data_IF_000119989170
#
_entry.id   IF_000119989170
#
_cell.length_a   1.000
_cell.length_b   1.000
_cell.length_c   1.000
_cell.angle_alpha   90.00
_cell.angle_beta   90.00
_cell.angle_gamma   90.00
#
_symmetry.space_group_name_H-M   'P 1'
#
loop_
_entity.id
_entity.type
_entity.pdbx_description
1 polymer ?
#
# COMPACT_ATOMS: atom_id res chain seq x y z
N UNK A 1 93.34 -2.73 -29.86
CA UNK A 1 93.17 -1.31 -29.12
C UNK A 1 91.78 -1.13 -29.80
N UNK A 2 90.79 -2.60 -29.21
CA UNK A 2 89.64 -2.06 -29.81
C UNK A 2 88.36 -2.46 -28.44
N UNK A 3 87.76 -1.59 -28.04
CA UNK A 3 86.73 -1.25 -26.40
C UNK A 3 85.34 -2.23 -26.91
N UNK A 4 85.07 -3.26 -26.66
CA UNK A 4 84.09 -3.46 -25.88
C UNK A 4 82.78 -2.73 -25.16
N UNK A 5 81.73 -2.77 -25.34
CA UNK A 5 80.80 -1.85 -25.14
C UNK A 5 79.60 -3.19 -25.02
N UNK A 6 79.48 -2.56 -23.62
CA UNK A 6 78.51 -3.89 -22.57
C UNK A 6 76.86 -3.41 -23.27
N UNK A 7 76.10 -4.45 -24.18
CA UNK A 7 74.54 -4.52 -23.42
C UNK A 7 73.94 -5.60 -22.39
N UNK A 8 73.73 -4.52 -21.26
CA UNK A 8 72.89 -4.71 -20.49
C UNK A 8 72.02 -3.60 -20.14
N UNK A 9 71.55 -3.49 -20.60
CA UNK A 9 69.50 -2.39 -19.87
C UNK A 9 68.52 -2.63 -20.42
N UNK A 10 68.22 -3.55 -21.30
CA UNK A 10 67.04 -4.09 -22.13
C UNK A 10 66.22 -5.20 -21.43
N UNK A 11 66.17 -5.62 -20.52
CA UNK A 11 65.34 -6.78 -19.92
C UNK A 11 64.78 -6.09 -18.73
N UNK A 12 64.37 -5.37 -18.49
CA UNK A 12 64.05 -4.67 -16.84
C UNK A 12 62.46 -3.89 -16.94
N UNK A 13 62.05 -3.59 -18.25
CA UNK A 13 60.82 -3.21 -18.34
C UNK A 13 59.74 -3.64 -19.28
N UNK A 14 60.29 -4.76 -19.15
CA UNK A 14 59.27 -5.75 -19.92
C UNK A 14 58.03 -6.99 -19.07
N UNK A 15 58.61 -6.09 -17.70
CA UNK A 15 57.87 -7.24 -16.33
C UNK A 15 56.87 -6.68 -15.64
N UNK A 16 56.31 -5.24 -15.89
CA UNK A 16 55.39 -4.15 -15.07
C UNK A 16 54.49 -3.55 -15.73
N UNK A 17 53.97 -4.52 -16.54
CA UNK A 17 52.56 -4.09 -17.59
C UNK A 17 51.38 -5.15 -17.38
N UNK A 18 51.94 -5.92 -16.67
CA UNK A 18 50.93 -7.30 -16.85
C UNK A 18 49.98 -7.54 -15.38
N UNK A 19 50.05 -6.45 -14.08
CA UNK A 19 49.14 -6.45 -13.18
C UNK A 19 48.04 -5.44 -12.98
N UNK A 20 47.31 -4.76 -14.44
CA UNK A 20 46.24 -3.54 -14.32
C UNK A 20 45.68 -4.32 -15.22
N UNK A 21 44.44 -5.70 -15.16
CA UNK A 21 43.05 -6.14 -15.70
C UNK A 21 42.87 -7.37 -15.29
N UNK A 22 42.56 -6.77 -13.31
CA UNK A 22 41.39 -7.58 -12.91
C UNK A 22 40.77 -6.66 -11.73
N UNK A 23 40.06 -5.83 -12.38
CA UNK A 23 39.21 -5.28 -11.53
C UNK A 23 37.89 -4.71 -12.61
N UNK A 24 36.87 -5.36 -13.29
CA UNK A 24 35.96 -5.21 -13.50
C UNK A 24 34.86 -5.67 -12.74
N UNK A 25 34.39 -5.10 -11.34
CA UNK A 25 33.50 -5.58 -10.68
C UNK A 25 32.24 -5.14 -11.75
N UNK A 26 31.86 -6.06 -12.04
CA UNK A 26 29.75 -6.31 -12.55
C UNK A 26 29.29 -5.23 -11.38
N UNK A 27 29.55 -4.19 -11.56
CA UNK A 27 28.24 -2.74 -10.50
C UNK A 27 27.21 -3.27 -11.03
N UNK A 28 26.70 -3.55 -12.48
CA UNK A 28 25.70 -3.21 -13.04
C UNK A 28 24.81 -4.94 -12.98
N UNK A 29 25.51 -5.82 -12.23
CA UNK A 29 23.83 -7.00 -12.08
C UNK A 29 23.85 -6.73 -11.01
N UNK A 30 24.26 -5.94 -9.50
CA UNK A 30 23.38 -5.65 -8.33
C UNK A 30 22.51 -4.79 -8.57
N UNK A 31 22.64 -3.88 -9.22
CA UNK A 31 21.48 -2.69 -9.39
C UNK A 31 20.25 -3.24 -10.08
N UNK A 32 20.42 -4.13 -11.18
CA UNK A 32 18.86 -5.06 -11.74
C UNK A 32 18.01 -6.11 -11.06
N UNK A 33 19.32 -6.30 -10.03
CA UNK A 33 19.06 -7.57 -9.15
C UNK A 33 18.05 -6.61 -7.94
N UNK A 34 18.42 -5.59 -7.58
CA UNK A 34 17.51 -4.82 -6.17
C UNK A 34 16.62 -4.40 -6.80
N UNK A 35 16.41 -3.73 -7.90
CA UNK A 35 15.12 -3.25 -8.41
C UNK A 35 14.13 -4.16 -8.50
N UNK A 36 14.42 -5.27 -9.03
CA UNK A 36 13.52 -6.33 -9.40
C UNK A 36 13.01 -7.25 -7.99
N UNK A 37 13.86 -6.98 -7.25
CA UNK A 37 14.16 -7.48 -5.70
C UNK A 37 12.81 -6.77 -5.38
N UNK A 38 12.50 -5.78 -4.97
CA UNK A 38 11.39 -4.84 -4.32
C UNK A 38 10.42 -4.68 -4.91
N UNK A 39 10.17 -5.07 -6.35
CA UNK A 39 9.05 -5.02 -7.01
C UNK A 39 7.47 -5.19 -6.36
N UNK A 40 7.62 -6.50 -5.88
CA UNK A 40 6.25 -7.00 -4.87
C UNK A 40 6.16 -6.27 -3.80
N UNK A 41 6.82 -5.56 -3.07
CA UNK A 41 6.45 -4.69 -1.91
C UNK A 41 6.50 -3.11 -2.48
N UNK A 42 6.96 -2.41 -3.41
CA UNK A 42 6.55 -1.08 -4.64
C UNK A 42 5.01 -1.41 -4.64
N UNK A 43 4.45 -2.33 -5.35
CA UNK A 43 3.20 -3.27 -5.64
C UNK A 43 2.26 -3.25 -4.80
N UNK A 44 2.71 -4.06 -3.19
CA UNK A 44 2.04 -4.07 -2.33
C UNK A 44 1.58 -2.57 -1.52
N UNK A 45 2.64 -1.83 -1.02
CA UNK A 45 2.65 -0.49 -0.82
C UNK A 45 1.65 0.17 -1.38
N UNK A 46 1.38 0.23 -2.93
CA UNK A 46 0.72 0.92 -3.91
C UNK A 46 -0.98 0.89 -3.80
N UNK A 47 -0.93 -0.59 -3.63
CA UNK A 47 -2.35 -1.11 -3.30
C UNK A 47 -3.23 -1.12 -1.77
N UNK A 48 -2.28 -1.07 -1.52
CA UNK A 48 -2.63 -1.04 0.32
C UNK A 48 -2.73 0.77 0.81
N UNK A 49 -1.84 1.74 0.05
CA UNK A 49 -2.21 2.95 -0.09
C UNK A 49 -3.63 3.13 -0.64
N UNK A 50 -3.78 2.57 -1.69
CA UNK A 50 -5.06 2.89 -2.47
C UNK A 50 -6.33 2.44 -1.56
N UNK A 51 -5.98 1.15 -1.23
CA UNK A 51 -7.10 0.38 -0.68
C UNK A 51 -7.53 1.84 1.22
N UNK A 52 -6.73 2.14 1.02
CA UNK A 52 -6.34 3.10 2.79
C UNK A 52 -7.13 4.57 1.96
N UNK A 53 -7.41 4.68 1.36
CA UNK A 53 -7.62 6.03 0.40
C UNK A 53 -9.05 5.59 0.23
N UNK A 54 -9.32 4.90 -0.75
CA UNK A 54 -10.82 4.33 -0.51
C UNK A 54 -11.68 4.11 0.64
N UNK A 55 -11.01 3.51 1.72
CA UNK A 55 -11.86 3.21 3.16
C UNK A 55 -12.05 4.96 3.68
N UNK A 56 -10.83 5.61 3.67
CA UNK A 56 -10.96 7.49 3.87
C UNK A 56 -12.33 8.12 3.15
N UNK A 57 -12.28 8.01 1.94
CA UNK A 57 -13.43 8.34 1.34
C UNK A 57 -14.76 7.69 1.64
N UNK A 58 -14.80 6.36 1.94
CA UNK A 58 -16.23 5.94 2.20
C UNK A 58 -16.15 6.50 3.62
N UNK A 59 -15.51 6.65 4.56
CA UNK A 59 -15.78 7.05 6.09
C UNK A 59 -16.31 8.71 6.08
N UNK A 60 -15.17 9.42 5.16
CA UNK A 60 -15.46 10.76 4.75
C UNK A 60 -17.39 10.89 4.48
N UNK A 61 -17.79 10.01 3.12
CA UNK A 61 -18.75 10.22 2.98
C UNK A 61 -19.84 10.21 3.89
N UNK A 62 -19.94 8.90 4.65
CA UNK A 62 -20.60 8.16 5.53
C UNK A 62 -20.55 9.62 6.39
N UNK A 63 -19.88 10.00 7.35
CA UNK A 63 -19.81 11.01 8.15
C UNK A 63 -20.69 12.36 7.44
N UNK A 64 -20.12 13.13 6.35
CA UNK A 64 -20.78 13.89 5.75
C UNK A 64 -22.35 13.90 5.45
N UNK A 65 -23.07 12.66 5.70
CA UNK A 65 -24.26 12.01 4.90
C UNK A 65 -25.24 12.48 6.36
N UNK A 66 -24.56 12.05 7.40
CA UNK A 66 -24.90 12.37 9.18
C UNK A 66 -25.03 13.58 10.16
N UNK A 67 -23.80 14.43 9.62
CA UNK A 67 -23.47 15.55 10.37
C UNK A 67 -23.90 17.07 9.61
N UNK A 68 -24.13 16.92 8.21
CA UNK A 68 -24.16 17.81 7.70
C UNK A 68 -26.23 17.79 7.19
N UNK A 69 -26.44 19.00 7.05
CA UNK A 69 -27.53 19.51 6.57
C UNK A 69 -27.91 19.39 5.32
N UNK A 70 -26.49 19.51 4.46
CA UNK A 70 -26.71 19.91 3.31
C UNK A 70 -25.25 18.26 3.05
N UNK A 71 -26.38 17.57 2.50
CA UNK A 71 -25.30 16.51 1.55
C UNK A 71 -24.04 16.72 0.93
N UNK A 72 -23.02 16.71 0.61
CA UNK A 72 -22.09 17.27 -0.40
C UNK A 72 -22.47 16.96 -1.96
N UNK A 73 -22.40 17.70 -2.62
CA UNK A 73 -23.09 17.32 -4.44
C UNK A 73 -22.40 16.21 -5.11
N UNK A 74 -21.54 15.77 -4.85
CA UNK A 74 -20.44 14.64 -5.13
C UNK A 74 -20.78 13.43 -4.02
N UNK A 75 -21.92 13.51 -3.27
CA UNK A 75 -22.55 12.37 -2.76
C UNK A 75 -23.55 12.30 -3.21
N UNK A 76 -24.50 10.90 -3.20
CA UNK A 76 -25.81 10.16 -3.18
C UNK A 76 -26.18 9.26 -2.70
N UNK A 77 -27.00 9.49 -2.06
CA UNK A 77 -27.78 8.12 -1.31
C UNK A 77 -29.71 8.00 -1.68
N UNK A 78 -28.90 6.08 -2.55
CA UNK A 78 -30.88 5.92 -3.02
C UNK A 78 -30.88 5.10 -2.21
N UNK A 79 -32.05 5.49 -1.18
CA UNK A 79 -32.72 4.49 -0.19
C UNK A 79 -33.46 3.75 -1.19
N UNK A 80 -33.63 1.97 -0.74
CA UNK A 80 -34.61 0.84 -1.51
C UNK A 80 -35.25 0.32 -0.67
N UNK A 81 -36.39 0.14 -0.97
CA UNK A 81 -37.02 -0.88 0.16
C UNK A 81 -37.05 -1.93 0.61
N UNK A 82 -35.61 -2.45 -0.06
CA UNK A 82 -34.95 -3.97 0.14
C UNK A 82 -34.18 -3.98 1.24
N UNK A 83 -34.01 -2.94 2.22
CA UNK A 83 -33.57 -2.94 3.58
C UNK A 83 -31.71 -2.83 3.14
N UNK A 84 -31.51 -2.42 2.42
CA UNK A 84 -30.20 -2.09 1.42
C UNK A 84 -30.35 -0.80 0.78
N UNK A 85 -29.05 0.10 1.44
CA UNK A 85 -28.94 1.40 0.77
C UNK A 85 -27.92 1.64 0.23
N UNK A 86 -27.88 2.26 -1.35
CA UNK A 86 -26.81 2.84 -2.01
C UNK A 86 -26.04 4.13 -2.09
N UNK A 87 -24.94 4.15 -1.23
CA UNK A 87 -24.31 5.18 -1.42
C UNK A 87 -23.35 5.45 -2.26
N UNK A 88 -23.37 7.04 -3.00
CA UNK A 88 -22.32 6.85 -4.62
C UNK A 88 -21.35 8.21 -4.61
N UNK A 89 -20.06 7.72 -3.80
CA UNK A 89 -19.07 8.93 -4.36
C UNK A 89 -19.04 9.47 -5.87
N UNK A 90 -19.28 10.35 -6.29
CA UNK A 90 -19.09 11.21 -7.91
C UNK A 90 -18.07 12.09 -7.94
N UNK A 91 -17.07 11.43 -8.41
CA UNK A 91 -15.67 12.30 -8.83
C UNK A 91 -15.77 13.41 -10.28
N UNK A 92 -16.75 12.58 -10.45
CA UNK A 92 -17.07 13.52 -12.14
C UNK A 92 -15.81 12.42 -13.15
N UNK A 93 -15.61 13.21 -14.44
CA UNK A 93 -14.82 12.94 -15.42
C UNK A 93 -13.42 12.89 -15.54
N UNK A 94 -13.57 13.99 -15.27
CA UNK A 94 -11.82 15.27 -14.97
C UNK A 94 -11.45 14.70 -13.63
N UNK A 95 -10.29 14.96 -13.81
CA UNK A 95 -9.06 14.35 -11.99
C UNK A 95 -9.88 15.48 -11.45
N UNK A 96 -10.37 15.13 -9.99
CA UNK A 96 -10.36 16.34 -8.98
C UNK A 96 -9.74 15.96 -7.88
N UNK A 97 -9.05 17.17 -7.13
CA UNK A 97 -8.48 17.31 -6.13
C UNK A 97 -9.49 16.92 -4.89
N UNK A 98 -9.26 15.56 -3.84
CA UNK A 98 -9.75 15.35 -3.04
C UNK A 98 -9.24 14.55 -2.09
N UNK A 99 -9.33 14.51 -0.64
CA UNK A 99 -8.29 14.36 0.29
C UNK A 99 -7.12 14.20 0.02
N UNK A 100 -6.39 15.12 -0.58
CA UNK A 100 -4.99 14.80 -1.48
C UNK A 100 -4.22 14.04 -2.42
N UNK A 101 -5.66 13.79 -3.14
CA UNK A 101 -5.35 12.86 -4.01
C UNK A 101 -6.17 13.43 -5.51
N UNK A 102 -5.83 12.82 -6.68
CA UNK A 102 -6.25 13.50 -7.81
C UNK A 102 -7.38 12.25 -7.99
N UNK A 103 -8.43 12.27 -8.45
CA UNK A 103 -9.99 11.46 -8.55
C UNK A 103 -10.94 11.55 -9.75
N UNK A 104 -11.24 10.56 -10.08
CA UNK A 104 -12.36 10.99 -11.27
C UNK A 104 -13.17 9.22 -11.18
N UNK A 105 -14.13 9.35 -11.46
CA UNK A 105 -15.10 7.99 -11.64
C UNK A 105 -16.25 8.23 -10.34
N UNK A 106 -16.49 6.62 -10.07
CA UNK A 106 -17.39 6.71 -9.00
C UNK A 106 -16.73 5.65 -8.26
N UNK A 107 -17.17 5.84 -6.89
CA UNK A 107 -17.19 4.32 -5.68
C UNK A 107 -18.52 4.52 -5.46
N UNK A 108 -19.18 3.13 -5.51
CA UNK A 108 -20.49 2.40 -5.32
C UNK A 108 -20.48 1.72 -4.31
N UNK A 109 -21.40 2.16 -3.17
CA UNK A 109 -21.25 1.45 -1.58
C UNK A 109 -22.77 1.06 -1.50
N UNK A 110 -22.84 -0.89 -1.62
CA UNK A 110 -24.25 -0.85 -1.25
C UNK A 110 -24.11 -1.15 0.76
N UNK A 111 -25.28 -1.00 1.00
CA UNK A 111 -24.85 -0.78 2.81
C UNK A 111 -26.00 -1.54 3.33
N UNK A 112 -26.40 -2.14 4.40
CA UNK A 112 -27.24 -2.07 4.82
C UNK A 112 -27.57 -1.66 6.78
N UNK A 113 -26.52 -0.64 7.08
CA UNK A 113 -26.60 -0.44 8.19
C UNK A 113 -25.29 0.67 8.13
N UNK A 114 -25.00 1.57 8.75
CA UNK A 114 -23.74 2.55 8.80
C UNK A 114 -22.58 2.02 9.14
N UNK A 115 -21.81 2.51 8.89
CA UNK A 115 -20.06 1.77 9.30
C UNK A 115 -20.30 0.98 10.97
N UNK A 116 -20.34 2.06 11.58
CA UNK A 116 -20.15 1.88 12.93
C UNK A 116 -21.00 0.70 14.31
N UNK A 117 -22.38 0.70 13.34
CA UNK A 117 -23.22 -0.28 13.86
C UNK A 117 -23.19 -1.37 13.17
N UNK A 118 -23.26 -2.43 14.64
CA UNK A 118 -22.83 -3.82 14.31
C UNK A 118 -23.87 -4.46 13.69
N UNK A 119 -23.45 -5.28 12.83
CA UNK A 119 -23.73 -5.98 11.78
C UNK A 119 -23.94 -5.29 10.65
N UNK A 120 -23.01 -4.07 10.72
CA UNK A 120 -23.19 -3.29 9.31
C UNK A 120 -22.19 -4.32 8.29
N UNK A 121 -22.71 -4.27 6.95
CA UNK A 121 -22.17 -4.95 5.89
C UNK A 121 -22.14 -3.62 4.46
N UNK A 122 -20.82 -3.40 4.34
CA UNK A 122 -20.83 -2.64 2.85
C UNK A 122 -20.24 -3.43 1.71
N UNK A 123 -20.65 -3.62 0.62
CA UNK A 123 -20.01 -3.99 -0.97
C UNK A 123 -19.65 -2.67 -1.80
N UNK A 124 -18.19 -2.47 -1.56
CA UNK A 124 -17.88 -1.41 -2.58
C UNK A 124 -17.17 -1.95 -3.95
N UNK A 125 -17.63 -1.04 -4.73
CA UNK A 125 -17.59 -1.43 -6.20
C UNK A 125 -16.94 0.31 -6.97
N UNK A 126 -16.58 0.22 -8.29
CA UNK A 126 -15.97 1.13 -8.65
C UNK A 126 -16.48 1.05 -10.13
N UNK A 127 -16.90 2.32 -10.43
CA UNK A 127 -17.36 2.64 -11.91
C UNK A 127 -16.10 4.06 -12.96
N UNK A 128 -15.53 3.18 -13.25
CA UNK A 128 -14.47 4.27 -14.23
C UNK A 128 -13.68 5.26 -12.93
N UNK A 129 -13.17 4.18 -11.83
CA UNK A 129 -12.88 5.14 -10.88
C UNK A 129 -11.22 4.96 -10.45
N UNK A 130 -10.36 6.63 -10.75
CA UNK A 130 -9.55 6.28 -10.78
C UNK A 130 -9.01 7.24 -9.19
N UNK A 131 -7.34 6.95 -8.95
CA UNK A 131 -6.58 7.50 -7.94
C UNK A 131 -5.17 7.97 -8.60
N UNK A 132 -4.71 9.03 -8.55
CA UNK A 132 -3.36 9.55 -9.15
C UNK A 132 -3.31 8.92 -10.68
N UNK A 133 -4.28 8.72 -11.50
CA UNK A 133 -4.46 8.07 -13.11
C UNK A 133 -4.42 6.57 -13.31
N UNK A 134 -4.00 5.92 -11.82
CA UNK A 134 -4.34 4.34 -11.63
C UNK A 134 -5.80 3.84 -11.52
N UNK A 135 -6.47 3.49 -12.68
CA UNK A 135 -7.81 2.44 -12.84
C UNK A 135 -7.71 1.79 -11.42
N UNK A 136 -8.94 1.41 -10.52
CA UNK A 136 -8.92 0.75 -9.45
C UNK A 136 -10.31 0.12 -10.12
N UNK A 137 -10.34 -0.94 -9.97
CA UNK A 137 -11.43 -2.40 -9.96
C UNK A 137 -11.21 -3.20 -9.05
N UNK A 138 -12.35 -4.10 -9.06
CA UNK A 138 -12.56 -5.03 -7.98
C UNK A 138 -13.43 -4.52 -7.09
N UNK A 139 -13.69 -5.54 -6.08
CA UNK A 139 -14.53 -5.62 -4.99
C UNK A 139 -14.17 -5.48 -4.03
N UNK A 140 -14.54 -4.36 -2.16
CA UNK A 140 -13.61 -4.72 -1.51
C UNK A 140 -15.43 -5.21 -0.59
N UNK A 141 -15.46 -5.86 0.38
CA UNK A 141 -16.23 -5.87 1.66
C UNK A 141 -15.91 -5.16 3.32
N UNK A 142 -16.52 -4.75 3.50
CA UNK A 142 -16.25 -4.30 5.03
C UNK A 142 -17.90 -4.70 5.61
N UNK A 143 -17.23 -5.39 7.27
CA UNK A 143 -18.31 -6.27 7.82
C UNK A 143 -17.97 -5.38 9.09
N UNK A 144 -18.66 -4.74 9.83
CA UNK A 144 -18.68 -4.49 11.27
C UNK A 144 -19.21 -5.88 11.97
N UNK A 145 -18.75 -6.70 12.71
CA UNK A 145 -18.79 -7.93 13.73
C UNK A 145 -19.63 -7.22 15.03
N UNK A 146 -19.37 -6.06 15.00
CA UNK A 146 -19.22 -5.56 16.65
C UNK A 146 -18.26 -5.64 17.84
N UNK A 147 -18.54 -5.95 19.11
CA UNK A 147 -17.25 -5.70 19.93
C UNK A 147 -16.84 -7.65 19.89
N UNK A 148 -15.59 -7.60 20.11
CA UNK A 148 -14.64 -8.39 20.25
C UNK A 148 -14.18 -8.60 21.31
N UNK A 149 -13.75 -10.38 21.75
CA UNK A 149 -13.45 -10.22 23.56
C UNK A 149 -12.42 -9.43 24.41
N UNK A 150 -12.01 -7.81 23.53
CA UNK A 150 -11.71 -7.27 24.70
C UNK A 150 -12.00 -6.01 24.71
N UNK A 151 -13.70 -6.46 24.12
CA UNK A 151 -14.62 -5.25 24.18
C UNK A 151 -14.25 -4.42 22.87
N UNK A 152 -13.29 -4.32 22.13
CA UNK A 152 -13.13 -3.32 21.00
C UNK A 152 -14.14 -3.37 19.63
N UNK A 153 -14.59 -2.36 19.09
CA UNK A 153 -15.05 -2.95 18.19
C UNK A 153 -14.07 -3.76 16.58
N UNK A 154 -14.62 -4.70 15.88
CA UNK A 154 -13.89 -5.52 14.89
C UNK A 154 -14.67 -5.07 13.36
N UNK A 155 -13.84 -5.24 12.85
CA UNK A 155 -13.93 -5.31 11.13
C UNK A 155 -13.26 -6.22 10.98
N UNK A 156 -13.69 -6.76 9.46
CA UNK A 156 -13.35 -7.90 8.44
C UNK A 156 -13.39 -7.02 7.23
N UNK A 157 -12.65 -7.28 6.69
CA UNK A 157 -11.83 -6.57 5.64
C UNK A 157 -11.57 -7.52 4.35
N UNK A 158 -12.74 -8.05 3.71
CA UNK A 158 -12.23 -8.89 2.70
C UNK A 158 -12.50 -7.92 0.99
N UNK A 159 -10.98 -8.03 0.11
CA UNK A 159 -10.75 -7.36 -0.74
C UNK A 159 -10.90 -8.70 -2.05
N UNK A 160 -11.58 -8.84 -3.08
CA UNK A 160 -11.77 -9.84 -3.95
C UNK A 160 -11.12 -9.00 -5.27
N UNK A 161 -10.14 -9.90 -6.04
CA UNK A 161 -10.19 -9.55 -7.49
C UNK A 161 -9.84 -7.87 -7.72
N UNK A 162 -9.15 -6.99 -6.63
CA UNK A 162 -8.66 -5.63 -6.66
C UNK A 162 -7.66 -5.97 -7.85
N UNK A 163 -8.04 -4.94 -8.58
CA UNK A 163 -6.53 -4.21 -10.03
C UNK A 163 -6.79 -3.32 -9.72
N UNK A 164 -5.07 -3.06 -9.80
CA UNK A 164 -4.67 -1.45 -10.21
C UNK A 164 -4.19 -1.39 -11.56
N UNK A 165 -4.39 -0.51 -12.70
CA UNK A 165 -4.01 -1.01 -13.43
C UNK A 165 -2.75 0.04 -13.91
N UNK A 166 -1.47 0.36 -13.60
CA UNK A 166 -0.56 1.44 -13.51
C UNK A 166 -0.02 1.74 -15.06
N UNK A 167 1.02 2.61 -15.22
CA UNK A 167 1.08 2.68 -16.70
C UNK A 167 2.61 1.68 -17.31
N UNK A 168 2.69 0.97 -15.62
CA UNK A 168 3.86 -0.12 -15.98
C UNK A 168 3.15 -1.39 -15.55
N UNK A 169 1.79 -1.88 -15.31
CA UNK A 169 1.15 -2.98 -15.63
C UNK A 169 0.00 -3.02 -14.83
N UNK A 170 -0.17 -4.28 -14.57
CA UNK A 170 -1.14 -4.38 -13.57
C UNK A 170 -0.94 -4.91 -12.15
N UNK A 171 -1.32 -4.10 -11.45
CA UNK A 171 -1.76 -4.91 -10.03
C UNK A 171 -2.46 -5.85 -9.59
N UNK A 172 -2.86 -7.01 -9.60
CA UNK A 172 -3.98 -7.83 -8.66
C UNK A 172 -3.56 -8.27 -7.06
N UNK A 173 -4.81 -8.23 -6.62
CA UNK A 173 -4.76 -8.25 -5.11
C UNK A 173 -5.88 -9.25 -4.31
N UNK A 174 -5.95 -10.29 -3.55
CA UNK A 174 -6.99 -10.68 -2.83
C UNK A 174 -6.71 -10.70 -1.39
N UNK A 175 -7.36 -10.51 -0.62
CA UNK A 175 -7.01 -10.33 0.90
C UNK A 175 -7.90 -10.39 2.06
N UNK A 176 -7.71 -11.02 3.04
CA UNK A 176 -8.44 -10.76 4.44
C UNK A 176 -7.67 -10.29 5.38
N UNK A 177 -8.62 -9.72 5.84
CA UNK A 177 -8.20 -8.85 6.96
C UNK A 177 -9.17 -8.56 8.18
N UNK A 178 -8.79 -8.52 9.49
CA UNK A 178 -9.35 -7.82 10.88
C UNK A 178 -8.92 -6.48 11.41
N UNK A 179 -9.50 -5.73 11.23
CA UNK A 179 -9.00 -4.24 11.99
C UNK A 179 -9.81 -4.11 13.32
N UNK A 180 -9.32 -4.03 14.29
CA UNK A 180 -9.51 -4.04 15.68
C UNK A 180 -9.53 -2.70 15.85
N UNK A 181 -10.61 -1.80 16.69
CA UNK A 181 -10.48 -0.02 16.61
C UNK A 181 -9.94 -0.04 18.09
N UNK A 182 -9.07 0.02 18.98
CA UNK A 182 -8.40 0.29 19.38
C UNK A 182 -7.91 1.24 20.46
N UNK A 183 -8.25 2.34 20.03
CA UNK A 183 -8.51 3.97 20.32
C UNK A 183 -9.66 4.71 19.54
N UNK A 184 -10.15 5.76 20.01
CA UNK A 184 -11.12 6.43 18.92
C UNK A 184 -12.53 6.04 19.50
N UNK A 185 -13.42 5.86 18.60
CA UNK A 185 -15.02 5.81 18.22
C UNK A 185 -15.91 6.82 19.07
N UNK A 186 -15.46 7.33 20.11
CA UNK A 186 -16.09 7.78 20.97
C UNK A 186 -16.88 9.09 20.83
N UNK A 187 -16.59 9.41 19.33
CA UNK A 187 -17.36 10.49 18.58
C UNK A 187 -17.90 9.99 17.50
N UNK A 188 -19.16 9.87 17.04
CA UNK A 188 -19.42 9.61 16.05
C UNK A 188 -19.38 10.36 14.19
N UNK A 189 -18.27 11.22 14.69
CA UNK A 189 -18.13 12.90 13.81
C UNK A 189 -17.09 12.94 13.61
N UNK A 190 -15.90 12.16 14.79
CA UNK A 190 -14.46 12.66 14.77
C UNK A 190 -13.87 11.34 14.20
N UNK A 191 -13.73 10.51 13.09
CA UNK A 191 -13.39 9.33 12.81
C UNK A 191 -11.37 9.56 13.31
N UNK A 192 -11.00 10.73 12.59
CA UNK A 192 -9.15 11.12 12.70
C UNK A 192 -8.92 10.58 13.69
N UNK A 193 -9.30 10.67 15.40
CA UNK A 193 -9.01 10.18 16.39
C UNK A 193 -8.97 8.50 16.79
N UNK A 194 -9.22 7.97 15.54
CA UNK A 194 -9.30 5.98 15.54
C UNK A 194 -8.31 5.77 15.15
N UNK A 195 -8.07 4.62 16.35
CA UNK A 195 -6.50 3.70 16.16
C UNK A 195 -6.65 2.34 15.76
N UNK A 196 -6.60 2.16 14.99
CA UNK A 196 -6.52 0.23 14.34
C UNK A 196 -5.42 -0.85 14.66
N UNK A 197 -5.36 -1.91 15.46
CA UNK A 197 -4.68 -2.68 15.02
C UNK A 197 -5.40 -3.36 13.66
N UNK A 198 -4.49 -4.08 12.95
CA UNK A 198 -4.53 -4.73 11.77
C UNK A 198 -4.02 -5.25 11.46
N UNK A 199 -4.43 -6.99 11.00
CA UNK A 199 -3.98 -8.39 10.92
C UNK A 199 -4.44 -8.73 9.93
N UNK A 200 -3.97 -9.67 8.59
CA UNK A 200 -4.51 -10.44 7.78
C UNK A 200 -3.34 -10.96 7.06
N UNK A 201 -3.78 -11.58 5.53
CA UNK A 201 -3.31 -11.97 4.63
C UNK A 201 -3.46 -11.53 3.31
N UNK A 202 -3.08 -11.64 2.42
CA UNK A 202 -3.47 -11.42 0.84
C UNK A 202 -2.45 -12.17 -0.02
N UNK A 203 -2.21 -12.43 -1.35
CA UNK A 203 -2.21 -12.59 -2.21
C UNK A 203 -2.71 -12.21 -3.33
N UNK A 204 -1.71 -12.23 -4.74
CA UNK A 204 -1.73 -11.14 -5.91
C UNK A 204 -0.41 -11.25 -6.71
N UNK A 205 -0.74 -10.66 -7.61
CA UNK A 205 0.88 -10.67 -8.63
C UNK A 205 1.07 -8.98 -8.90
N UNK A 206 2.24 -9.06 -8.74
CA UNK A 206 3.15 -7.77 -9.56
C UNK A 206 2.60 -7.28 -10.96
N UNK A 207 3.13 -5.93 -11.40
CA UNK A 207 3.05 -5.67 -12.30
C UNK A 207 3.51 -6.22 -13.49
N UNK A 208 4.55 -7.32 -13.03
CA UNK A 208 5.76 -8.18 -14.21
C UNK A 208 5.04 -9.81 -14.12
N UNK A 209 3.89 -9.91 -13.32
CA UNK A 209 2.98 -10.95 -13.06
C UNK A 209 3.78 -12.07 -12.63
N UNK A 210 4.53 -11.53 -11.71
CA UNK A 210 4.71 -12.43 -10.65
C UNK A 210 4.11 -12.69 -9.38
N UNK A 211 4.05 -13.63 -9.37
CA UNK A 211 2.92 -13.78 -8.01
C UNK A 211 3.59 -13.61 -6.70
N UNK A 212 2.66 -12.93 -5.53
CA UNK A 212 3.35 -12.80 -4.23
C UNK A 212 2.35 -13.16 -3.12
N UNK A 213 2.94 -13.91 -1.98
CA UNK A 213 1.88 -13.36 -0.73
C UNK A 213 2.28 -13.07 0.48
N UNK A 214 1.20 -12.07 1.10
CA UNK A 214 1.73 -11.10 2.25
C UNK A 214 1.31 -11.91 3.58
N UNK A 215 1.45 -11.64 4.64
CA UNK A 215 1.28 -11.54 5.94
C UNK A 215 1.59 -10.79 6.85
N UNK A 216 0.79 -10.23 7.03
CA UNK A 216 1.31 -9.51 8.34
C UNK A 216 1.32 -10.44 9.90
N UNK A 217 2.33 -10.50 10.50
CA UNK A 217 3.44 -10.88 10.82
C UNK A 217 3.46 -10.14 12.66
N UNK A 218 3.39 -8.90 12.58
CA UNK A 218 2.98 -7.99 13.48
C UNK A 218 2.24 -7.42 13.05
N UNK A 219 0.98 -7.24 14.03
CA UNK A 219 -0.18 -5.94 14.02
C UNK A 219 0.10 -4.92 13.31
N UNK A 220 -0.01 -4.07 12.42
CA UNK A 220 -0.56 -2.91 11.98
C UNK A 220 -1.24 -1.83 12.40
N UNK A 221 -0.71 -1.16 13.10
CA UNK A 221 -0.94 0.36 13.46
C UNK A 221 -1.27 1.63 12.89
N UNK A 222 -2.93 1.00 12.26
CA UNK A 222 -3.67 2.29 11.91
C UNK A 222 -3.58 3.19 12.94
N UNK A 223 -3.05 4.36 12.48
CA UNK A 223 -3.21 6.29 13.30
C UNK A 223 -3.78 7.23 12.31
N UNK A 224 -4.95 6.86 12.19
CA UNK A 224 -6.10 8.13 11.25
C UNK A 224 -5.30 9.45 11.76
N UNK A 225 -5.10 10.06 12.96
CA UNK A 225 -4.74 10.97 13.62
C UNK A 225 -3.66 11.48 12.42
N UNK A 226 -2.70 10.90 11.70
CA UNK A 226 -1.48 11.24 10.63
C UNK A 226 -1.80 11.72 9.56
N UNK A 227 -3.66 11.54 8.90
CA UNK A 227 -4.27 12.19 7.87
C UNK A 227 -4.08 13.80 7.96
N UNK A 228 -3.73 14.55 9.38
CA UNK A 228 -3.71 15.92 9.41
C UNK A 228 -2.18 16.46 8.98
N UNK A 229 -1.30 15.35 9.00
CA UNK A 229 0.13 15.98 8.85
C UNK A 229 0.93 15.13 7.48
N UNK A 230 0.34 13.86 7.22
CA UNK A 230 0.68 13.13 6.12
C UNK A 230 0.08 12.25 5.63
N UNK A 231 0.74 11.82 4.31
CA UNK A 231 -0.65 10.45 3.75
C UNK A 231 -0.73 9.45 4.08
N UNK A 232 0.54 9.16 5.48
CA UNK A 232 0.70 7.76 5.63
C UNK A 232 0.23 7.71 6.94
N UNK A 233 -0.88 5.99 7.13
CA UNK A 233 -1.13 6.22 8.42
C UNK A 233 -0.66 4.73 9.10
N UNK A 234 -0.17 4.50 8.62
CA UNK A 234 0.33 3.31 8.86
C UNK A 234 1.90 3.18 9.76
N UNK A 235 1.75 3.38 11.24
CA UNK A 235 3.00 4.00 12.14
C UNK A 235 3.78 3.16 12.43
N UNK A 236 3.03 1.76 12.58
CA UNK A 236 4.00 0.71 13.33
C UNK A 236 4.03 -0.76 12.90
N UNK A 237 4.56 -1.95 13.01
CA UNK A 237 4.53 -3.40 12.46
C UNK A 237 5.33 -3.66 11.15
N UNK A 238 5.11 -4.98 11.09
CA UNK A 238 5.75 -5.77 10.82
C UNK A 238 4.73 -6.68 9.46
N UNK A 239 5.19 -6.60 8.06
CA UNK A 239 4.60 -7.85 7.06
C UNK A 239 5.44 -8.62 6.26
N UNK A 240 5.09 -9.59 6.36
CA UNK A 240 6.16 -10.81 5.16
C UNK A 240 5.42 -10.11 4.01
N UNK A 241 6.43 -10.15 2.61
CA UNK A 241 5.97 -9.94 1.61
C UNK A 241 7.00 -11.56 0.90
N UNK A 242 6.28 -12.17 0.42
CA UNK A 242 6.85 -13.42 -0.39
C UNK A 242 6.33 -13.87 -1.83
N UNK A 243 7.62 -13.21 -2.77
CA UNK A 243 7.23 -13.01 -3.91
C UNK A 243 7.98 -14.50 -4.72
N UNK A 244 7.47 -15.03 -5.52
CA UNK A 244 6.94 -16.41 -5.83
C UNK A 244 8.45 -16.78 -6.50
N UNK A 245 9.69 -16.09 -6.60
CA UNK A 245 10.89 -16.28 -7.48
C UNK A 245 11.75 -15.70 -6.81
N UNK A 246 11.53 -15.00 -5.32
CA UNK A 246 12.22 -14.35 -4.57
C UNK A 246 12.53 -14.70 -3.40
N UNK A 247 13.26 -14.83 -2.32
CA UNK A 247 13.17 -14.80 -0.71
C UNK A 247 11.96 -13.98 -0.37
N UNK A 248 12.17 -14.44 1.20
CA UNK A 248 10.61 -13.43 1.97
C UNK A 248 11.99 -11.90 1.73
N UNK A 249 10.79 -11.08 2.08
CA UNK A 249 11.19 -9.55 2.33
C UNK A 249 10.02 -8.74 3.30
N UNK A 250 10.95 -8.27 4.17
CA UNK A 250 9.88 -8.09 5.38
C UNK A 250 10.05 -6.26 5.40
N UNK A 251 8.94 -6.12 5.17
CA UNK A 251 8.49 -4.39 5.32
C UNK A 251 8.32 -4.08 6.96
N UNK A 252 9.20 -3.65 7.61
CA UNK A 252 8.97 -2.83 8.90
C UNK A 252 8.49 -1.37 8.61
N UNK A 253 7.28 -0.81 9.63
CA UNK A 253 6.85 0.79 8.98
C UNK A 253 7.27 1.17 10.53
N UNK A 254 8.33 0.91 11.10
CA UNK A 254 9.05 1.93 12.06
C UNK A 254 8.35 1.72 13.58
N UNK A 255 8.27 2.81 14.03
CA UNK A 255 8.51 3.15 14.95
C UNK A 255 7.36 4.09 15.96
N UNK A 256 6.54 3.73 15.53
CA UNK A 256 4.47 5.04 15.58
C UNK A 256 4.85 6.64 15.16
N UNK A 257 5.78 6.71 14.60
CA UNK A 257 5.79 8.08 13.85
C UNK A 257 5.00 8.53 12.99
N UNK A 258 4.40 9.66 12.69
CA UNK A 258 3.32 10.01 11.45
C UNK A 258 4.60 10.15 10.35
N UNK A 259 5.63 9.42 9.92
CA UNK A 259 5.96 9.66 8.29
C UNK A 259 5.60 8.44 7.17
N UNK A 260 6.75 8.62 7.11
CA UNK A 260 6.30 7.83 5.24
C UNK A 260 7.70 6.94 5.23
N UNK A 261 8.39 6.61 6.02
CA UNK A 261 9.52 5.70 6.27
C UNK A 261 9.25 4.50 6.73
N UNK A 262 9.66 3.61 5.44
CA UNK A 262 9.22 2.30 5.61
C UNK A 262 10.74 1.43 5.43
N UNK A 263 10.87 0.22 5.69
CA UNK A 263 11.97 -0.21 5.94
C UNK A 263 12.11 -1.81 4.69
N UNK A 264 12.58 -1.99 3.81
CA UNK A 264 12.55 -3.55 3.62
C UNK A 264 13.52 -4.21 3.55
N UNK A 265 13.31 -5.22 4.71
CA UNK A 265 14.46 -5.86 5.10
C UNK A 265 14.82 -7.17 4.11
N UNK A 266 16.01 -7.48 3.49
CA UNK A 266 16.06 -8.82 2.80
C UNK A 266 17.76 -9.48 3.06
N UNK A 267 17.39 -10.37 3.91
CA UNK A 267 19.03 -11.18 4.20
C UNK A 267 19.76 -10.22 5.03
N UNK A 268 18.88 -9.98 6.35
CA UNK A 268 19.24 -9.00 7.42
C UNK A 268 19.86 -7.30 6.82
N UNK A 269 19.76 -7.51 6.00
CA UNK A 269 19.95 -5.79 5.30
C UNK A 269 18.96 -5.07 4.72
N UNK A 270 18.82 -3.81 5.21
CA UNK A 270 17.72 -2.97 5.10
C UNK A 270 17.55 -1.99 4.05
N UNK A 271 16.87 -1.70 3.50
CA UNK A 271 16.59 -0.91 2.19
C UNK A 271 15.30 0.42 2.64
N UNK A 272 15.41 1.17 2.73
CA UNK A 272 14.47 2.28 2.75
C UNK A 272 13.54 2.28 1.53
N UNK A 273 12.30 2.58 2.00
CA UNK A 273 11.03 2.62 0.98
C UNK A 273 10.70 3.92 0.83
N UNK A 274 10.52 4.60 -0.27
CA UNK A 274 9.81 6.09 -0.29
C UNK A 274 8.11 5.69 -0.49
N UNK A 275 7.24 5.69 0.03
CA UNK A 275 5.79 5.88 -0.66
C UNK A 275 5.61 7.21 -0.99
N UNK A 276 5.25 7.40 -2.52
CA UNK A 276 5.38 9.05 -3.17
C UNK A 276 3.58 8.47 -3.05
#
# INVERSE_FOLDING_TARGET
MIRIFKTKKLVSILTLIVITSFSCKDENVLDNLDQNNLQACHDYLLIEKTIIDIEREIEHAFISTQTTKNIPNYITINSDTSNQDTLIIRFGEDNFLHLGHLKRGEIIIIYNKFLYDSGANLSTTFSDFYINNNLVQGNMILKNTGLNQNENIEFILEINNMNINTENGIINLNGNYSKELVEGGGSEYLYLDNIYNVVGSANGNSVNNNSFTINITEPLKYNLFCFESSSCIITNGIVSVNPSIYGERILDYGDESCDCEISAIIEDESYPLIIN
#
